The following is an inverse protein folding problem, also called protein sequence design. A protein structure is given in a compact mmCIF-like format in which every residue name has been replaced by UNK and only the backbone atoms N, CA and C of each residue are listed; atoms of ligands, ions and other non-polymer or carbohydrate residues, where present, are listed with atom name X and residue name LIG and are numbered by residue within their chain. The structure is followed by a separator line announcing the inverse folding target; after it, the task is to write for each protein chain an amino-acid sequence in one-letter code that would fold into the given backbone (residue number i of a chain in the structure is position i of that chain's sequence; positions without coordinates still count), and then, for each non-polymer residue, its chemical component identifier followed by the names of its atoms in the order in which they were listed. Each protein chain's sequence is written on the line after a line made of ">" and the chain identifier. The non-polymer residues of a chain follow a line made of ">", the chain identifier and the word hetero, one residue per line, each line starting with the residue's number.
data_IF_665020799248
#
_entry.id   IF_665020799248
#
_cell.length_a   1.000
_cell.length_b   1.000
_cell.length_c   1.000
_cell.angle_alpha   90.00
_cell.angle_beta   90.00
_cell.angle_gamma   90.00
#
_symmetry.space_group_name_H-M   'P 1'
#
loop_
_entity.id
_entity.type
_entity.pdbx_description
1 polymer ?
#
# COMPACT_ATOMS: atom_id res chain seq x y z
N UNK A 1 -11.31 12.45 3.15
CA UNK A 1 -10.53 12.43 4.26
C UNK A 1 -10.11 10.62 3.78
N UNK A 2 -8.65 10.79 3.37
CA UNK A 2 -8.14 9.32 2.83
C UNK A 2 -7.83 8.07 3.93
N UNK A 3 -7.40 6.91 4.26
CA UNK A 3 -7.11 6.06 4.63
C UNK A 3 -6.10 6.64 5.85
N UNK A 4 -5.26 7.46 4.85
CA UNK A 4 -4.03 8.35 5.96
C UNK A 4 -4.57 9.30 6.94
N UNK A 5 -5.69 9.76 6.98
CA UNK A 5 -6.19 10.93 7.24
C UNK A 5 -6.71 10.39 8.86
N UNK A 6 -7.77 9.14 8.24
CA UNK A 6 -8.41 8.43 9.68
C UNK A 6 -7.68 7.47 10.51
N UNK A 7 -6.92 8.18 10.88
CA UNK A 7 -5.79 7.33 12.21
C UNK A 7 -6.39 6.29 12.48
N UNK A 8 -7.91 6.75 13.32
CA UNK A 8 -8.34 5.51 13.80
C UNK A 8 -9.16 4.12 12.61
N UNK A 9 -8.77 4.32 11.65
CA UNK A 9 -9.20 3.28 10.24
C UNK A 9 -7.77 2.60 9.92
N UNK A 10 -7.73 1.39 10.44
CA UNK A 10 -6.68 0.47 10.19
C UNK A 10 -7.15 -0.49 9.43
N UNK A 11 -6.12 -1.63 8.83
CA UNK A 11 -6.49 -2.73 7.72
C UNK A 11 -7.37 -3.57 8.77
N UNK A 12 -6.78 -3.79 9.76
CA UNK A 12 -7.03 -5.03 10.39
C UNK A 12 -8.56 -4.49 11.08
N UNK A 13 -9.11 -3.20 11.25
CA UNK A 13 -10.17 -2.98 12.05
C UNK A 13 -10.79 -3.16 10.85
N UNK A 14 -10.88 -2.67 9.54
CA UNK A 14 -12.09 -3.06 8.42
C UNK A 14 -11.80 -4.31 7.83
N UNK A 15 -10.59 -5.08 8.18
CA UNK A 15 -10.71 -6.57 7.88
C UNK A 15 -11.69 -7.40 9.08
N UNK A 16 -11.50 -7.38 10.31
CA UNK A 16 -12.25 -7.73 10.90
C UNK A 16 -13.62 -7.43 11.01
N UNK A 17 -14.41 -6.00 10.69
CA UNK A 17 -15.43 -5.53 10.14
C UNK A 17 -16.04 -6.40 9.17
N UNK A 18 -14.94 -6.78 7.63
CA UNK A 18 -15.78 -7.22 6.94
C UNK A 18 -15.90 -8.38 6.76
N UNK A 19 -15.05 -9.01 8.04
CA UNK A 19 -15.31 -11.00 8.28
C UNK A 19 -16.94 -11.10 9.32
N UNK A 20 -16.32 -9.96 10.09
CA UNK A 20 -17.98 -10.19 11.09
C UNK A 20 -19.44 -9.77 10.34
N UNK A 21 -19.14 -8.74 9.55
CA UNK A 21 -20.34 -8.68 8.49
C UNK A 21 -20.58 -9.66 7.10
N UNK A 22 -19.71 -10.34 6.79
CA UNK A 22 -19.67 -11.89 5.90
C UNK A 22 -20.47 -12.54 6.57
N UNK A 23 -19.87 -12.97 7.61
CA UNK A 23 -20.60 -14.17 8.42
C UNK A 23 -22.21 -14.02 8.50
N UNK A 24 -23.44 -12.88 8.79
CA UNK A 24 -24.16 -12.71 8.53
C UNK A 24 -25.04 -12.76 7.50
N UNK A 25 -23.92 -13.23 6.21
CA UNK A 25 -24.54 -13.32 4.98
C UNK A 25 -25.64 -12.51 3.98
N UNK A 26 -26.27 -12.89 3.87
CA UNK A 26 -27.36 -11.79 3.43
C UNK A 26 -28.49 -11.29 4.46
N UNK A 27 -28.84 -11.95 5.39
CA UNK A 27 -29.47 -11.26 6.39
C UNK A 27 -28.75 -9.96 6.81
N UNK A 28 -27.66 -9.68 6.58
CA UNK A 28 -26.76 -8.57 7.64
C UNK A 28 -26.31 -8.15 8.55
N UNK A 29 -26.42 -6.87 9.02
CA UNK A 29 -27.01 -6.24 10.28
C UNK A 29 -27.01 -4.71 10.24
N UNK A 30 -27.99 -4.72 11.25
CA UNK A 30 -28.59 -3.87 11.42
C UNK A 30 -27.54 -2.44 12.09
N UNK A 31 -27.60 -1.45 11.27
CA UNK A 31 -26.30 -0.61 11.26
C UNK A 31 -26.19 0.09 12.82
N UNK A 32 -27.43 0.15 13.34
CA UNK A 32 -27.20 0.14 15.33
C UNK A 32 -26.61 -0.41 15.88
N UNK A 33 -26.85 -2.27 15.79
CA UNK A 33 -26.01 -3.29 15.64
C UNK A 33 -24.88 -3.31 15.60
N UNK A 34 -24.01 -2.94 14.55
CA UNK A 34 -22.98 -3.07 14.43
C UNK A 34 -22.36 -1.75 15.09
N UNK A 35 -22.98 -0.52 15.24
CA UNK A 35 -22.38 0.37 16.21
C UNK A 35 -21.68 0.07 17.57
N UNK A 36 -22.82 -0.56 17.97
CA UNK A 36 -22.88 -1.22 19.16
C UNK A 36 -21.67 -1.95 19.69
N UNK A 37 -21.51 -3.06 18.84
CA UNK A 37 -20.35 -4.54 18.71
C UNK A 37 -19.07 -3.41 18.63
N UNK A 38 -19.13 -2.56 17.70
CA UNK A 38 -17.83 -1.71 17.58
C UNK A 38 -17.14 -0.62 18.39
N UNK A 39 -18.04 -0.16 19.33
CA UNK A 39 -17.83 0.43 20.74
C UNK A 39 -18.94 0.67 21.95
N UNK A 40 -18.59 -0.24 22.41
CA UNK A 40 -20.00 -0.27 23.94
C UNK A 40 -20.29 0.83 24.67
N UNK A 41 -21.30 1.08 24.49
CA UNK A 41 -21.83 2.40 25.11
C UNK A 41 -21.09 2.75 26.62
N UNK A 42 -20.48 1.84 27.16
CA UNK A 42 -19.84 2.04 28.36
C UNK A 42 -18.16 2.71 27.90
N UNK A 43 -17.60 2.88 26.72
CA UNK A 43 -16.29 3.31 26.60
C UNK A 43 -16.67 4.57 26.00
N UNK A 44 -18.07 4.90 25.48
CA UNK A 44 -17.85 6.34 24.83
C UNK A 44 -18.42 6.90 25.62
N UNK A 45 -18.13 7.11 27.62
CA UNK A 45 -18.12 8.30 28.29
C UNK A 45 -16.89 8.95 28.86
N UNK A 46 -15.83 8.59 28.17
CA UNK A 46 -14.69 9.67 28.44
C UNK A 46 -14.38 10.76 28.06
N UNK A 47 -14.93 11.82 28.10
CA UNK A 47 -14.96 12.96 28.01
C UNK A 47 -13.32 13.45 27.70
N UNK A 48 -13.21 13.60 26.17
CA UNK A 48 -11.89 14.13 25.56
C UNK A 48 -11.84 15.67 26.37
N UNK A 49 -10.80 15.96 26.64
CA UNK A 49 -10.35 17.59 26.76
C UNK A 49 -9.81 18.27 25.09
N UNK A 50 -9.90 17.58 24.14
CA UNK A 50 -9.80 18.38 22.93
C UNK A 50 -10.86 18.17 21.96
N UNK A 51 -12.27 18.14 22.83
CA UNK A 51 -13.09 18.72 21.37
C UNK A 51 -14.13 17.32 21.30
N UNK A 52 -14.84 17.22 20.84
CA UNK A 52 -15.77 16.21 19.66
C UNK A 52 -15.24 15.50 18.38
N UNK A 53 -14.41 14.66 19.13
CA UNK A 53 -14.24 13.09 18.31
C UNK A 53 -15.18 12.57 17.94
N UNK A 54 -15.36 12.43 16.82
CA UNK A 54 -15.98 11.36 16.72
C UNK A 54 -15.88 9.81 17.08
N UNK A 55 -17.18 8.73 16.90
CA UNK A 55 -16.80 8.04 18.04
C UNK A 55 -15.89 6.94 17.04
N UNK A 56 -14.69 5.85 17.39
CA UNK A 56 -13.87 5.31 16.75
C UNK A 56 -15.04 4.09 15.67
N UNK A 57 -15.94 3.99 15.82
CA UNK A 57 -17.03 3.14 15.45
C UNK A 57 -17.56 3.51 14.22
N UNK A 58 -18.17 5.19 14.48
CA UNK A 58 -18.64 5.70 12.77
C UNK A 58 -17.32 6.32 11.91
N UNK A 59 -16.26 6.33 12.48
CA UNK A 59 -15.43 6.31 11.24
C UNK A 59 -15.13 5.21 10.79
N UNK A 60 -14.98 3.83 11.36
CA UNK A 60 -14.59 2.68 10.91
C UNK A 60 -15.29 2.47 9.80
N UNK A 61 -17.08 2.32 10.29
CA UNK A 61 -18.09 2.37 9.31
C UNK A 61 -17.80 3.45 8.01
N UNK A 62 -18.19 4.42 8.54
CA UNK A 62 -17.85 5.52 7.20
C UNK A 62 -16.65 5.20 6.25
N UNK A 63 -15.78 4.93 6.75
CA UNK A 63 -14.70 4.21 6.03
C UNK A 63 -15.00 3.09 4.82
N UNK A 64 -15.26 2.32 5.84
CA UNK A 64 -15.60 1.04 5.14
C UNK A 64 -16.79 0.89 3.70
N UNK A 65 -17.75 1.96 3.71
CA UNK A 65 -18.66 2.46 3.07
C UNK A 65 -17.72 2.79 1.93
N UNK A 66 -17.17 4.16 2.52
CA UNK A 66 -16.49 4.80 1.15
C UNK A 66 -15.52 3.98 0.32
N UNK A 67 -14.52 2.94 0.83
CA UNK A 67 -13.99 2.00 0.63
C UNK A 67 -14.90 0.65 0.05
N UNK A 68 -16.23 0.61 -0.11
CA UNK A 68 -17.19 -0.29 -0.61
C UNK A 68 -17.07 -1.57 -0.28
N UNK A 69 -16.52 -1.94 1.09
CA UNK A 69 -16.14 -2.93 1.71
C UNK A 69 -17.81 -3.38 2.48
N UNK A 70 -18.48 -2.64 3.14
CA UNK A 70 -20.19 -2.35 2.97
C UNK A 70 -20.76 -1.94 2.24
N UNK A 71 -21.81 -2.29 2.18
CA UNK A 71 -23.01 -1.48 2.00
C UNK A 71 -24.33 -0.95 2.70
N UNK A 72 -25.17 -0.11 2.64
CA UNK A 72 -26.03 -0.26 3.05
C UNK A 72 -27.49 0.07 2.33
N UNK A 73 -28.75 -0.95 3.09
CA UNK A 73 -29.66 -1.21 2.12
C UNK A 73 -30.63 -1.05 3.33
N UNK A 74 -31.94 -0.37 3.10
CA UNK A 74 -32.92 -0.50 4.01
C UNK A 74 -32.37 -0.30 5.73
N UNK A 75 -30.88 0.41 6.40
CA UNK A 75 -30.75 0.46 7.96
C UNK A 75 -30.07 -0.73 8.16
N UNK A 76 -29.77 -1.76 6.69
CA UNK A 76 -29.22 -2.91 7.12
C UNK A 76 -27.70 -2.97 6.17
N UNK A 77 -26.41 -2.94 7.03
CA UNK A 77 -25.21 -3.10 6.40
C UNK A 77 -24.89 -4.97 5.69
N UNK A 78 -24.15 -5.02 4.91
CA UNK A 78 -23.77 -6.19 3.90
C UNK A 78 -22.19 -5.84 3.36
N UNK A 79 -22.06 -7.26 2.99
CA UNK A 79 -20.86 -7.61 2.51
C UNK A 79 -21.52 -7.22 0.67
N UNK A 80 -21.10 -6.43 -0.15
CA UNK A 80 -21.44 -6.20 -1.35
C UNK A 80 -21.53 -7.69 -2.18
N UNK A 81 -21.79 -7.64 -3.20
CA UNK A 81 -21.96 -8.99 -3.41
C UNK A 81 -20.65 -9.60 -4.75
N UNK A 82 -19.40 -8.89 -5.09
CA UNK A 82 -18.49 -8.41 -5.03
C UNK A 82 -17.47 -9.70 -4.83
N UNK A 83 -17.39 -9.33 -3.24
CA UNK A 83 -16.98 -9.39 -2.04
C UNK A 83 -17.46 -10.64 -1.03
N UNK A 84 -18.51 -10.99 -1.77
CA UNK A 84 -19.22 -12.25 -0.67
C UNK A 84 -18.74 -12.76 -0.69
N UNK A 85 -18.46 -14.04 0.32
CA UNK A 85 -17.99 -15.11 0.45
C UNK A 85 -15.99 -15.16 -0.03
N UNK A 86 -15.71 -14.05 -0.30
CA UNK A 86 -14.40 -13.63 -1.01
C UNK A 86 -13.38 -13.91 0.98
N UNK A 87 -11.89 -14.62 0.51
CA UNK A 87 -11.17 -14.64 1.58
C UNK A 87 -10.64 -13.64 2.14
N UNK A 88 -10.03 -13.33 3.36
CA UNK A 88 -8.86 -12.30 3.47
C UNK A 88 -7.71 -11.64 2.39
N UNK A 89 -7.45 -12.68 1.59
CA UNK A 89 -6.76 -12.12 0.70
C UNK A 89 -7.31 -11.58 -0.65
N UNK A 90 -8.61 -12.02 -0.78
CA UNK A 90 -9.28 -11.14 -2.13
C UNK A 90 -9.59 -9.92 -1.44
N UNK A 91 -9.74 -9.40 -0.18
CA UNK A 91 -10.09 -8.40 0.15
C UNK A 91 -8.89 -7.68 0.23
N UNK A 92 -8.15 -8.09 0.47
CA UNK A 92 -6.39 -7.82 0.20
C UNK A 92 -6.45 -6.94 -1.68
N UNK A 93 -6.80 -8.02 -2.22
CA UNK A 93 -6.44 -7.67 -3.44
C UNK A 93 -7.17 -6.41 -3.83
N UNK A 94 -8.59 -6.47 -3.45
CA UNK A 94 -9.68 -5.68 -3.68
C UNK A 94 -9.22 -4.00 -3.37
N UNK A 95 -8.83 -4.17 -1.69
CA UNK A 95 -8.10 -2.90 -1.66
C UNK A 95 -6.91 -2.47 -2.20
N UNK A 96 -5.99 -3.29 -2.65
CA UNK A 96 -5.39 -2.60 -3.70
C UNK A 96 -5.30 -2.02 -4.47
N UNK A 97 -6.40 -2.74 -5.03
CA UNK A 97 -7.10 -1.75 -6.44
C UNK A 97 -8.00 -0.98 -6.13
N UNK A 98 -8.26 -0.73 -5.23
CA UNK A 98 -8.91 0.33 -4.67
C UNK A 98 -8.29 1.73 -4.08
N UNK A 99 -7.29 1.49 -3.29
CA UNK A 99 -6.23 2.28 -2.89
C UNK A 99 -5.19 2.65 -3.93
N UNK A 100 -4.76 2.16 -5.05
CA UNK A 100 -3.69 2.33 -5.60
C UNK A 100 -3.93 2.94 -7.33
N UNK A 101 -5.22 1.87 -7.73
CA UNK A 101 -5.49 2.41 -9.18
C UNK A 101 -5.82 4.26 -8.87
N UNK A 102 -5.50 5.36 -9.49
CA UNK A 102 -5.54 6.02 -9.53
C UNK A 102 -7.04 6.88 -9.52
N UNK A 103 -7.84 6.06 -10.66
CA UNK A 103 -9.51 6.55 -10.68
C UNK A 103 -10.19 6.24 -9.70
N UNK A 104 -10.27 5.16 -9.26
CA UNK A 104 -10.90 4.66 -7.83
C UNK A 104 -10.40 5.31 -6.36
N UNK A 105 -9.15 5.51 -6.56
CA UNK A 105 -8.70 6.05 -5.47
C UNK A 105 -9.22 7.49 -5.16
N UNK A 106 -9.68 8.11 -6.58
CA UNK A 106 -9.88 9.98 -6.78
C UNK A 106 -11.55 9.74 -5.91
N UNK A 107 -12.42 8.32 -6.99
CA UNK A 107 -13.77 7.69 -6.71
C UNK A 107 -14.04 7.78 -4.99
N UNK A 108 -13.33 7.63 -4.07
CA UNK A 108 -13.05 6.88 -2.78
C UNK A 108 -12.50 7.91 -1.77
N UNK A 109 -11.69 8.93 -2.40
CA UNK A 109 -10.90 10.27 -1.49
C UNK A 109 -9.94 9.89 -1.17
N UNK A 110 -9.12 8.97 -1.56
CA UNK A 110 -7.52 8.33 -1.12
C UNK A 110 -6.85 8.58 -1.83
N UNK A 111 -6.49 9.76 -2.75
CA UNK A 111 -5.57 10.44 -3.83
C UNK A 111 -4.70 10.63 -2.94
N UNK A 112 -4.33 10.46 -1.82
CA UNK A 112 -3.11 10.67 -1.27
C UNK A 112 -2.24 9.35 -1.31
N UNK A 113 -3.03 8.54 -1.10
CA UNK A 113 -2.39 7.30 -0.67
C UNK A 113 -1.57 6.29 -1.98
N UNK A 114 -1.81 6.66 -3.06
CA UNK A 114 -0.86 6.48 -4.00
C UNK A 114 0.00 7.19 -4.56
N UNK A 115 0.06 8.50 -3.76
CA UNK A 115 1.40 9.12 -4.07
C UNK A 115 2.36 9.09 -2.59
N UNK A 116 1.53 8.78 -1.79
CA UNK A 116 2.35 8.58 -0.26
C UNK A 116 3.45 7.26 -0.71
N UNK A 117 2.54 6.14 -1.14
CA UNK A 117 3.35 4.88 -1.44
C UNK A 117 4.36 5.12 -2.27
N UNK A 118 4.30 5.80 -3.55
CA UNK A 118 5.23 5.91 -4.22
C UNK A 118 6.31 6.47 -3.90
N UNK A 119 6.47 7.68 -3.29
CA UNK A 119 7.24 8.55 -2.15
C UNK A 119 8.20 7.62 -1.47
N UNK A 120 7.24 6.59 -0.55
CA UNK A 120 7.86 6.02 0.39
C UNK A 120 8.49 4.87 -0.49
N UNK A 121 8.17 3.97 -2.05
CA UNK A 121 9.11 3.24 -2.62
C UNK A 121 10.45 3.68 -2.88
N UNK A 122 10.09 5.45 -3.29
CA UNK A 122 11.31 6.12 -3.66
C UNK A 122 12.45 6.38 -2.77
N UNK A 123 12.35 5.99 -1.13
CA UNK A 123 13.29 5.83 -0.47
C UNK A 123 14.04 4.62 -0.47
N UNK A 124 15.50 4.70 -0.11
CA UNK A 124 16.37 3.86 0.49
C UNK A 124 16.24 2.45 1.47
N UNK A 125 15.82 1.38 1.11
CA UNK A 125 15.58 0.42 1.76
C UNK A 125 16.76 0.31 2.60
N UNK A 126 18.11 0.84 2.51
CA UNK A 126 19.46 0.31 3.36
C UNK A 126 19.45 1.41 4.60
N UNK A 127 18.53 2.57 4.48
CA UNK A 127 18.41 3.82 5.59
C UNK A 127 16.61 3.91 5.72
N UNK A 128 16.63 3.31 6.55
CA UNK A 128 14.81 2.91 7.34
C UNK A 128 14.82 3.64 7.39
N UNK A 129 13.16 4.23 7.43
CA UNK A 129 12.77 5.43 8.35
C UNK A 129 12.07 5.16 9.72
N UNK A 130 12.21 5.46 10.79
CA UNK A 130 11.88 5.51 12.13
C UNK A 130 9.92 5.61 11.61
N UNK A 131 9.22 4.74 12.29
CA UNK A 131 8.09 4.72 12.71
C UNK A 131 7.56 5.77 13.65
N UNK A 132 7.89 6.18 14.61
CA UNK A 132 7.70 7.25 15.60
C UNK A 132 8.03 8.79 14.71
N UNK A 133 8.03 8.92 13.73
CA UNK A 133 8.90 10.33 13.29
C UNK A 133 7.62 10.52 12.08
N UNK A 134 7.59 12.03 12.69
CA UNK A 134 6.59 12.99 11.15
C UNK A 134 7.30 13.31 9.92
N UNK A 135 7.36 12.75 8.90
CA UNK A 135 8.35 13.28 7.31
C UNK A 135 7.50 14.17 6.73
N UNK A 136 6.57 15.30 7.16
CA UNK A 136 6.69 15.88 6.26
C UNK A 136 7.41 16.93 6.25
N UNK A 137 8.59 16.50 6.37
CA UNK A 137 9.82 18.10 6.11
C UNK A 137 10.82 17.35 5.17
N UNK A 138 10.69 15.90 5.22
CA UNK A 138 11.48 15.11 4.19
C UNK A 138 10.69 14.99 2.55
N UNK A 139 9.34 14.70 3.19
CA UNK A 139 8.47 14.79 1.61
C UNK A 139 8.87 15.78 1.13
N UNK A 140 9.01 17.66 1.80
CA UNK A 140 8.99 18.47 1.27
C UNK A 140 10.42 18.64 0.49
N UNK A 141 11.09 18.28 1.21
CA UNK A 141 12.79 18.38 0.71
C UNK A 141 12.73 17.69 -0.53
N UNK A 142 12.20 16.31 -0.57
CA UNK A 142 11.89 15.53 -1.88
C UNK A 142 11.51 16.25 -2.98
N UNK A 143 9.96 16.18 -2.44
CA UNK A 143 8.98 17.06 -3.49
C UNK A 143 8.40 17.87 -3.64
N UNK A 144 8.84 19.50 -2.80
CA UNK A 144 8.85 20.66 -3.06
C UNK A 144 7.36 20.58 -1.80
N UNK A 145 6.85 21.86 -1.72
CA UNK A 145 6.05 22.48 -0.88
C UNK A 145 4.16 21.80 -0.80
N UNK A 146 4.60 20.88 -1.05
CA UNK A 146 3.09 19.94 -1.63
C UNK A 146 2.96 18.81 -0.53
N UNK A 147 3.54 18.91 0.59
CA UNK A 147 3.44 17.83 1.45
C UNK A 147 1.42 16.97 1.40
N UNK A 148 0.68 17.84 1.87
CA UNK A 148 -0.49 17.81 1.46
C UNK A 148 -1.21 16.93 0.39
N UNK A 149 -0.47 16.65 -0.22
CA UNK A 149 -1.09 15.80 -1.77
C UNK A 149 -0.39 14.72 -1.29
N UNK A 150 0.52 14.50 -0.16
CA UNK A 150 1.13 12.80 0.12
C UNK A 150 0.23 12.69 1.13
N UNK A 151 -0.54 13.45 1.82
CA UNK A 151 -1.43 13.35 3.31
C UNK A 151 -0.36 12.85 4.59
N UNK A 152 0.77 12.78 4.37
CA UNK A 152 1.91 12.37 5.19
C UNK A 152 2.26 14.02 6.30
N UNK A 153 1.65 14.44 6.49
CA UNK A 153 1.62 16.06 7.11
C UNK A 153 2.01 16.12 8.92
N UNK A 154 1.75 14.83 9.38
CA UNK A 154 2.01 14.33 11.27
C UNK A 154 1.95 12.86 11.22
N UNK A 155 2.72 12.66 12.15
CA UNK A 155 3.35 11.26 12.69
C UNK A 155 2.32 10.38 12.95
N UNK A 156 1.22 10.77 13.23
CA UNK A 156 -0.12 9.91 13.32
C UNK A 156 -0.77 8.99 12.20
N UNK A 157 -0.54 10.32 10.95
CA UNK A 157 -0.63 9.93 9.46
C UNK A 157 0.25 9.27 9.08
N UNK A 158 1.48 9.58 8.93
CA UNK A 158 2.64 8.73 8.81
C UNK A 158 2.20 6.83 9.36
N UNK A 159 2.03 7.06 10.86
CA UNK A 159 2.02 5.63 11.27
C UNK A 159 1.01 4.90 10.70
N UNK A 160 -0.43 5.45 10.21
CA UNK A 160 -1.43 5.22 9.98
C UNK A 160 -1.00 4.85 8.24
N UNK A 161 -0.52 5.65 7.58
CA UNK A 161 -0.06 5.20 6.71
C UNK A 161 0.43 3.42 6.26
N UNK A 162 1.79 3.82 6.99
CA UNK A 162 2.88 2.37 7.57
C UNK A 162 1.71 1.38 7.79
N UNK A 163 0.58 1.27 8.49
CA UNK A 163 -0.18 0.00 8.76
C UNK A 163 -0.21 -0.59 7.36
N UNK A 164 -1.29 0.33 6.67
CA UNK A 164 -2.33 0.20 5.12
C UNK A 164 -0.76 -0.21 4.46
N UNK A 165 0.40 0.44 4.14
CA UNK A 165 1.68 -0.11 3.42
C UNK A 165 2.27 -1.19 3.31
N UNK A 166 1.99 -1.44 4.79
CA UNK A 166 2.60 -3.00 4.99
C UNK A 166 1.46 -4.01 5.05
N UNK A 167 0.09 -3.91 5.04
CA UNK A 167 -1.57 -4.76 5.31
C UNK A 167 -1.13 -4.82 3.64
N UNK A 168 -0.98 -4.36 2.68
CA UNK A 168 -0.78 -4.29 1.35
C UNK A 168 0.84 -5.00 0.43
N UNK A 169 1.47 -4.97 1.32
CA UNK A 169 2.93 -5.79 1.33
C UNK A 169 3.93 -5.11 0.58
N UNK A 170 4.08 -3.70 0.91
CA UNK A 170 4.58 -2.69 0.44
C UNK A 170 6.10 -2.19 1.72
N UNK A 171 5.71 -2.84 2.76
CA UNK A 171 6.70 -1.91 3.59
C UNK A 171 6.71 -3.21 4.44
N UNK A 172 8.24 -3.47 4.87
CA UNK A 172 8.72 -4.54 6.18
C UNK A 172 8.75 -3.51 7.24
N UNK A 173 8.16 -3.73 8.63
CA UNK A 173 8.27 -3.15 9.76
C UNK A 173 9.38 -4.15 10.87
N UNK A 174 10.12 -3.55 11.59
CA UNK A 174 11.25 -3.99 12.05
C UNK A 174 11.17 -3.49 13.91
N UNK A 175 10.94 -4.29 14.65
CA UNK A 175 10.61 -3.66 16.04
C UNK A 175 12.14 -4.48 16.43
N UNK A 176 12.84 -3.57 16.72
CA UNK A 176 14.11 -3.84 17.42
C UNK A 176 13.64 -3.65 19.10
N UNK A 177 13.52 -4.51 20.01
CA UNK A 177 12.56 -4.69 21.73
C UNK A 177 12.99 -2.79 21.86
N UNK A 178 13.36 -2.84 22.93
CA UNK A 178 12.91 -1.22 23.54
C UNK A 178 14.04 -0.11 23.25
N UNK A 179 14.09 0.30 21.83
CA UNK A 179 15.19 0.68 20.87
C UNK A 179 14.59 1.23 19.75
N UNK A 180 14.35 0.77 18.63
CA UNK A 180 13.79 1.34 17.56
C UNK A 180 12.57 0.58 16.89
N UNK A 181 12.16 1.66 16.04
CA UNK A 181 10.62 0.72 15.62
C UNK A 181 10.89 1.50 13.98
N UNK A 182 11.40 0.42 13.25
CA UNK A 182 11.81 0.84 11.91
C UNK A 182 10.90 0.25 10.67
N UNK A 183 11.22 0.95 9.77
CA UNK A 183 10.32 1.09 9.07
C UNK A 183 10.83 1.11 7.28
N UNK A 184 10.84 -0.35 6.44
CA UNK A 184 11.45 0.09 5.07
C UNK A 184 10.44 -0.52 3.84
N UNK A 185 10.80 0.40 3.21
CA UNK A 185 10.14 0.14 1.35
C UNK A 185 10.65 -1.38 1.25
N UNK A 186 9.74 -2.21 1.06
CA UNK A 186 9.44 -3.59 0.60
C UNK A 186 8.98 -4.03 0.33
N UNK A 187 8.33 -3.91 -1.50
CA UNK A 187 7.35 -3.76 -2.68
C UNK A 187 7.46 -5.53 -2.51
N UNK A 188 8.28 -6.69 -1.68
CA UNK A 188 8.53 -8.08 -2.10
C UNK A 188 7.38 -8.48 -2.42
N UNK A 189 6.39 -8.87 -1.46
CA UNK A 189 4.88 -9.30 -1.73
C UNK A 189 3.86 -8.80 -2.64
N UNK A 190 3.85 -7.23 -2.71
CA UNK A 190 3.09 -6.64 -3.39
C UNK A 190 4.00 -7.34 -4.97
N UNK A 191 5.55 -6.94 -5.19
CA UNK A 191 5.90 -7.60 -6.84
C UNK A 191 5.49 -8.92 -7.20
N UNK A 192 5.41 -9.85 -5.84
CA UNK A 192 5.38 -11.17 -5.88
C UNK A 192 3.50 -11.50 -6.56
N UNK A 193 2.84 -10.93 -6.13
CA UNK A 193 1.29 -10.68 -6.62
C UNK A 193 0.96 -10.07 -8.11
N UNK A 194 1.26 -9.17 -8.00
CA UNK A 194 1.07 -8.84 -9.51
C UNK A 194 1.71 -9.41 -10.42
N UNK A 195 3.79 -9.81 -10.24
CA UNK A 195 4.55 -10.47 -11.60
C UNK A 195 3.76 -11.75 -11.52
N UNK A 196 3.33 -12.23 -10.34
CA UNK A 196 2.95 -13.81 -10.89
C UNK A 196 2.27 -14.27 -11.68
N UNK A 197 0.75 -13.53 -12.03
CA UNK A 197 0.10 -13.85 -13.09
C UNK A 197 0.54 -13.53 -14.60
N UNK A 198 1.34 -12.39 -14.40
CA UNK A 198 1.79 -12.01 -15.84
C UNK A 198 2.72 -12.96 -16.05
N UNK A 199 3.32 -13.53 -15.19
CA UNK A 199 4.64 -14.60 -15.98
C UNK A 199 4.16 -15.72 -16.19
N UNK A 200 2.80 -16.21 -15.54
CA UNK A 200 1.76 -17.59 -15.77
C UNK A 200 1.46 -17.30 -17.24
N UNK A 201 1.07 -16.68 -16.98
CA UNK A 201 0.11 -16.24 -18.82
C UNK A 201 1.52 -16.22 -19.84
N UNK A 202 2.35 -15.64 -19.57
CA UNK A 202 3.40 -14.92 -20.46
C UNK A 202 5.11 -15.75 -20.70
N UNK A 203 4.78 -16.80 -19.21
CA UNK A 203 6.59 -17.05 -19.44
C UNK A 203 7.23 -16.52 -18.99
N UNK A 204 8.68 -16.39 -19.72
CA UNK A 204 9.80 -15.54 -20.11
C UNK A 204 9.62 -14.71 -20.38
N UNK A 205 9.58 -13.05 -20.11
CA UNK A 205 9.67 -11.78 -20.36
C UNK A 205 10.96 -10.81 -20.39
N UNK A 206 10.83 -10.12 -21.59
CA UNK A 206 12.03 -9.21 -21.19
C UNK A 206 11.74 -8.28 -20.06
N UNK A 207 12.60 -7.73 -19.17
CA UNK A 207 12.44 -7.43 -17.91
C UNK A 207 11.57 -6.00 -18.29
N UNK A 208 11.91 -5.32 -19.35
CA UNK A 208 11.27 -3.76 -19.64
C UNK A 208 9.96 -4.15 -19.99
N UNK A 209 9.48 -5.36 -20.66
CA UNK A 209 8.12 -5.76 -20.71
C UNK A 209 7.59 -6.07 -19.31
N UNK A 210 8.23 -7.36 -18.65
CA UNK A 210 7.24 -7.11 -17.54
C UNK A 210 7.30 -5.81 -16.59
N UNK A 211 8.31 -4.61 -16.45
CA UNK A 211 7.90 -3.48 -15.93
C UNK A 211 6.84 -3.08 -16.43
N UNK A 212 6.41 -2.46 -17.49
CA UNK A 212 5.66 -1.92 -17.96
C UNK A 212 4.20 -3.17 -17.72
N UNK A 213 4.08 -4.08 -17.69
CA UNK A 213 2.83 -4.92 -17.42
C UNK A 213 2.45 -4.78 -15.93
N UNK A 214 3.64 -4.78 -15.17
CA UNK A 214 3.31 -4.39 -13.64
C UNK A 214 2.96 -2.64 -12.94
N UNK A 215 3.50 -1.83 -14.25
CA UNK A 215 3.10 -0.14 -14.21
C UNK A 215 1.26 0.23 -14.06
N UNK A 216 0.95 -1.20 -14.98
CA UNK A 216 -0.72 -0.54 -15.54
C UNK A 216 -1.47 -1.63 -14.51
N UNK A 217 -0.84 -2.73 -13.66
CA UNK A 217 -1.80 -3.54 -13.24
C UNK A 217 -1.51 -2.52 -11.20
N UNK A 218 -0.47 -1.98 -10.93
CA UNK A 218 0.18 -1.25 -9.80
C UNK A 218 0.67 -0.52 -10.21
N UNK A 219 0.31 0.99 -9.91
CA UNK A 219 0.54 2.23 -10.50
C UNK A 219 1.54 3.19 -9.41
N UNK A 220 1.91 2.31 -8.49
CA UNK A 220 2.61 2.87 -7.32
C UNK A 220 4.70 1.91 -7.60
N UNK A 221 4.23 1.52 -8.80
CA UNK A 221 5.65 0.75 -8.85
C UNK A 221 6.31 1.46 -10.26
N UNK A 222 7.31 0.59 -10.93
CA UNK A 222 8.57 1.27 -11.69
C UNK A 222 7.70 1.38 -13.05
N UNK A 223 7.76 2.98 -13.23
CA UNK A 223 7.02 3.09 -14.25
C UNK A 223 5.18 3.14 -14.10
N UNK A 224 5.10 2.85 -13.33
CA UNK A 224 3.28 3.20 -12.88
C UNK A 224 3.51 4.78 -12.83
N UNK A 225 1.88 5.13 -12.98
CA UNK A 225 1.40 6.42 -12.88
C UNK A 225 1.64 7.44 -11.91
N UNK A 226 1.27 6.69 -10.79
CA UNK A 226 1.53 7.38 -9.37
C UNK A 226 2.86 7.69 -9.16
N UNK A 227 4.12 6.52 -9.84
CA UNK A 227 5.15 6.81 -9.74
C UNK A 227 6.34 7.83 -10.14
N UNK A 228 5.28 7.59 -11.36
CA UNK A 228 6.00 8.80 -12.69
C UNK A 228 5.98 10.14 -12.47
N UNK A 229 4.87 10.62 -11.64
CA UNK A 229 4.43 11.74 -10.60
C UNK A 229 5.02 12.09 -9.59
N UNK A 230 5.84 10.86 -9.09
CA UNK A 230 6.88 11.27 -7.85
C UNK A 230 7.48 11.57 -8.33
N UNK A 231 8.43 10.91 -8.92
CA UNK A 231 9.82 10.74 -9.70
C UNK A 231 9.75 11.90 -10.48
N UNK A 232 8.91 12.58 -10.94
CA UNK A 232 9.14 13.76 -11.72
C UNK A 232 9.35 14.80 -11.00
N UNK A 233 9.01 14.90 -9.75
CA UNK A 233 8.87 16.13 -8.43
C UNK A 233 10.01 15.99 -7.69
N UNK A 234 11.17 14.62 -7.36
CA UNK A 234 12.19 14.41 -7.06
C UNK A 234 13.37 15.60 -7.20
N UNK A 235 13.58 15.72 -6.32
CA UNK A 235 15.02 16.81 -6.40
C UNK A 235 16.03 15.65 -7.01
N UNK A 236 16.93 16.53 -8.17
CA UNK A 236 17.61 16.15 -8.28
C UNK A 236 19.38 14.83 -8.19
N UNK A 237 19.06 15.10 -6.61
CA UNK A 237 20.06 14.41 -6.11
C UNK A 237 19.50 13.14 -5.63
N UNK A 238 17.74 13.00 -5.61
CA UNK A 238 17.64 11.58 -5.77
C UNK A 238 16.83 10.74 -7.00
N UNK A 239 17.10 11.53 -8.13
CA UNK A 239 16.41 11.10 -9.39
C UNK A 239 17.67 10.21 -9.84
N UNK A 240 16.86 9.52 -10.12
CA UNK A 240 17.53 7.41 -10.08
C UNK A 240 18.32 7.67 -12.25
N UNK A 241 19.30 7.05 -12.49
CA UNK A 241 19.91 6.78 -13.59
C UNK A 241 18.70 6.13 -14.76
N UNK A 242 18.82 6.99 -16.01
CA UNK A 242 18.17 6.04 -17.27
C UNK A 242 18.96 4.65 -16.80
N UNK A 243 17.70 3.69 -17.11
CA UNK A 243 17.34 2.26 -16.88
C UNK A 243 17.98 1.28 -15.21
N UNK A 244 18.27 2.19 -14.53
CA UNK A 244 18.59 1.67 -12.92
C UNK A 244 16.86 1.89 -12.52
N UNK A 245 16.60 0.47 -11.90
CA UNK A 245 15.61 -0.04 -11.37
C UNK A 245 15.66 1.18 -9.67
N UNK A 246 14.77 1.55 -9.13
CA UNK A 246 15.07 1.88 -7.33
C UNK A 246 15.36 0.67 -6.85
N UNK A 247 16.25 1.49 -5.16
CA UNK A 247 16.65 -0.01 -4.69
C UNK A 247 15.52 -0.51 -4.03
N UNK A 248 13.95 -0.14 -3.59
CA UNK A 248 13.63 -1.35 -3.05
C UNK A 248 12.92 -1.94 -4.17
N UNK A 249 12.52 -1.92 -5.20
CA UNK A 249 12.25 -2.63 -6.16
C UNK A 249 13.43 -3.19 -6.75
N UNK A 250 14.65 -3.27 -6.68
CA UNK A 250 16.00 -4.00 -6.89
C UNK A 250 15.94 -5.37 -5.85
N UNK A 251 15.87 -4.53 -4.60
CA UNK A 251 16.11 -5.73 -3.54
C UNK A 251 14.68 -6.64 -2.99
N UNK A 252 13.78 -5.67 -3.98
CA UNK A 252 12.14 -7.12 -3.51
C UNK A 252 12.59 -7.85 -5.11
N UNK A 253 13.00 -7.90 -5.61
CA UNK A 253 13.37 -8.65 -7.24
C UNK A 253 14.19 -10.16 -6.61
N UNK A 254 15.77 -8.83 -6.30
CA UNK A 254 16.69 -10.51 -5.75
C UNK A 254 15.72 -11.19 -4.54
N UNK A 255 14.75 -10.44 -3.91
CA UNK A 255 14.67 -11.70 -2.45
C UNK A 255 13.31 -12.51 -3.32
N UNK A 256 12.34 -12.16 -4.32
CA UNK A 256 11.94 -13.25 -5.07
C UNK A 256 12.92 -14.01 -5.44
N UNK A 257 13.94 -13.66 -6.08
CA UNK A 257 14.69 -14.76 -7.05
C UNK A 257 15.64 -15.40 -5.78
N UNK A 258 15.82 -15.11 -4.40
CA UNK A 258 16.56 -15.94 -3.72
C UNK A 258 15.51 -16.71 -3.13
N UNK A 259 14.15 -16.35 -2.61
CA UNK A 259 13.23 -17.23 -2.47
C UNK A 259 12.56 -18.28 -3.47
N UNK A 260 13.30 -18.05 -4.27
CA UNK A 260 13.09 -19.23 -6.13
C UNK A 260 11.77 -19.30 -6.48
N UNK A 261 11.37 -17.84 -6.34
CA UNK A 261 9.74 -17.88 -7.20
C UNK A 261 9.78 -16.86 -8.26
N UNK A 262 11.13 -16.71 -8.99
CA UNK A 262 11.58 -16.11 -10.01
C UNK A 262 12.66 -16.38 -10.14
N UNK A 263 12.93 -16.19 -11.70
CA UNK A 263 14.71 -16.23 -12.00
C UNK A 263 14.91 -14.68 -12.76
N UNK A 264 16.51 -14.11 -12.18
CA UNK A 264 16.63 -12.93 -13.09
C UNK A 264 17.55 -13.55 -14.09
N UNK A 265 17.44 -13.16 -15.28
CA UNK A 265 18.53 -13.80 -16.37
C UNK A 265 19.43 -12.47 -16.86
N UNK A 266 20.71 -12.56 -17.46
CA UNK A 266 21.66 -11.88 -17.93
C UNK A 266 21.45 -12.59 -18.85
N UNK A 267 22.06 -11.37 -20.39
CA UNK A 267 21.71 -12.00 -21.76
C UNK A 267 22.33 -10.93 -22.38
N UNK A 268 23.36 -11.16 -23.07
CA UNK A 268 24.66 -10.42 -23.93
C UNK A 268 23.83 -9.83 -24.69
N UNK A 269 22.88 -10.22 -25.33
CA UNK A 269 22.55 -9.37 -26.73
C UNK A 269 21.05 -8.61 -26.24
N UNK A 270 20.66 -8.30 -25.32
CA UNK A 270 19.18 -7.89 -24.52
C UNK A 270 19.50 -6.75 -24.32
N UNK A 271 18.55 -5.38 -24.15
CA UNK A 271 18.62 -4.61 -23.62
C UNK A 271 18.56 -5.03 -21.63
N UNK A 272 19.31 -4.22 -21.12
CA UNK A 272 19.15 -4.25 -19.87
C UNK A 272 18.48 -3.11 -18.83
N UNK A 273 17.87 -3.66 -17.88
CA UNK A 273 17.75 -2.41 -16.49
C UNK A 273 18.86 -3.18 -15.27
N UNK A 274 19.44 -1.97 -15.02
CA UNK A 274 20.42 -2.51 -13.16
C UNK A 274 19.37 -2.31 -12.09
N UNK A 275 19.52 -3.56 -11.52
CA UNK A 275 19.53 -3.40 -9.65
C UNK A 275 20.28 -2.92 -9.31
N UNK A 276 20.21 -1.94 -8.19
CA UNK A 276 20.91 -0.60 -7.53
C UNK A 276 21.04 -0.69 -6.36
N UNK A 277 20.34 -2.16 -5.50
CA UNK A 277 20.31 -2.06 -3.95
C UNK A 277 21.69 -2.54 -3.26
N UNK A 278 22.79 -2.56 -4.27
CA UNK A 278 24.08 -3.39 -4.20
C UNK A 278 25.14 -1.91 -4.53
N UNK A 279 26.02 -1.82 -4.25
CA UNK A 279 27.53 -1.60 -4.49
C UNK A 279 27.54 -1.32 -5.83
N UNK A 280 27.50 -3.06 -6.68
CA UNK A 280 28.24 -2.64 -8.23
C UNK A 280 26.49 -3.21 -8.53
N UNK A 281 26.20 -2.39 -9.40
CA UNK A 281 24.97 -3.07 -10.55
C UNK A 281 24.59 -4.06 -11.29
N UNK A 282 23.62 -4.69 -10.61
CA UNK A 282 23.54 -6.13 -11.30
C UNK A 282 22.90 -6.06 -12.57
N UNK A 283 22.97 -6.33 -14.12
CA UNK A 283 22.23 -5.99 -15.17
C UNK A 283 21.34 -7.52 -15.21
N UNK A 284 19.95 -7.34 -15.58
CA UNK A 284 18.92 -7.68 -15.76
C UNK A 284 18.21 -7.25 -17.24
N UNK A 285 18.29 -9.02 -17.86
CA UNK A 285 17.40 -8.64 -19.02
C UNK A 285 16.27 -9.30 -19.13
N UNK A 286 15.61 -10.38 -18.53
CA UNK A 286 14.86 -11.15 -18.45
C UNK A 286 14.37 -11.53 -17.17
N UNK A 287 12.95 -12.06 -16.89
CA UNK A 287 12.33 -12.83 -15.61
C UNK A 287 11.73 -13.87 -15.94
N UNK A 288 11.45 -14.84 -15.25
CA UNK A 288 10.59 -15.97 -15.32
C UNK A 288 10.27 -16.46 -14.11
N UNK A 289 9.05 -17.46 -14.04
CA UNK A 289 8.83 -18.41 -12.80
C UNK A 289 10.07 -19.09 -12.83
N UNK A 290 10.58 -19.12 -11.25
CA UNK A 290 11.39 -20.16 -10.82
C UNK A 290 10.09 -21.92 -10.79
N UNK A 291 10.95 -22.55 -11.82
CA UNK A 291 10.73 -24.30 -12.22
C UNK A 291 10.75 -24.77 -10.81
#
# INVERSE_FOLDING_TARGET
>A
MSVISDVDVTPNRLSILYQFVQERGEMGIPAQDLRAYLGPNALQRTKNPEGPREPIAEAIMREAKRLHIIQEEEGTLRVPKELRGKSSTDLQTFLDGTLLDLERAEATDQRTFPRALAWFLCQDPAHPLSFGTNYNLLVNEDCGEEVSAYGLTNQARFQNFVYWAAYLGFAWRLEVADQANFVMPDPTEALARHLRPILEDKGRLPIAEALALLAQSCPVLEGGAARREVEERLTPAKQRQPDALSKSTSLALERLEHQRLIHLHDADDAPVHLLTNRRDPRPVSHVSLAS
#
